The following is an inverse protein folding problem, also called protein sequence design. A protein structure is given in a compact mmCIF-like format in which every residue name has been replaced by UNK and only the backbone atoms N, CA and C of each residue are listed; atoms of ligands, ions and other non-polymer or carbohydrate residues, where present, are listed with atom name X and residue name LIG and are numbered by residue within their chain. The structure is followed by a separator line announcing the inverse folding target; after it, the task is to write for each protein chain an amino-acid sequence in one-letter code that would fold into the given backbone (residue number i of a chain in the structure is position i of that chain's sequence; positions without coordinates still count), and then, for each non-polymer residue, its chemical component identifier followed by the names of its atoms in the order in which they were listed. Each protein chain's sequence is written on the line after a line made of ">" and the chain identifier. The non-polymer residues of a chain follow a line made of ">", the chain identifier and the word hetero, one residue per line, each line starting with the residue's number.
data_IF_270305926852
#
_entry.id   IF_270305926852
#
_cell.length_a   1.000
_cell.length_b   1.000
_cell.length_c   1.000
_cell.angle_alpha   90.00
_cell.angle_beta   90.00
_cell.angle_gamma   90.00
#
_symmetry.space_group_name_H-M   'P 1'
#
loop_
_entity.id
_entity.type
_entity.pdbx_description
1 polymer ?
#
# COMPACT_ATOMS: atom_id res chain seq x y z
N UNK A 1 39.87 42.23 8.33
CA UNK A 1 39.85 43.11 7.75
C UNK A 1 39.89 43.32 5.98
N UNK A 2 38.99 43.63 5.23
CA UNK A 2 39.34 44.24 3.80
C UNK A 2 37.93 44.25 3.42
N UNK A 3 37.37 45.74 3.25
CA UNK A 3 36.52 46.33 2.48
C UNK A 3 36.68 46.40 0.94
N UNK A 4 35.66 45.72 0.13
CA UNK A 4 35.87 46.43 -1.14
C UNK A 4 34.37 46.56 -1.45
N UNK A 5 33.66 47.90 -1.74
CA UNK A 5 32.75 48.36 -2.15
C UNK A 5 32.31 48.39 -3.85
N UNK A 6 31.31 48.47 -4.48
CA UNK A 6 30.20 48.40 -5.25
C UNK A 6 30.61 48.52 -6.94
N UNK A 7 29.51 48.46 -7.31
CA UNK A 7 29.20 48.71 -8.61
C UNK A 7 28.22 48.47 -9.28
N UNK A 8 27.00 49.73 -9.21
CA UNK A 8 25.89 49.77 -10.05
C UNK A 8 25.80 49.46 -11.36
N UNK A 9 24.71 48.69 -11.56
CA UNK A 9 23.63 48.75 -12.63
C UNK A 9 22.20 48.56 -12.68
N UNK A 10 21.95 49.36 -13.08
CA UNK A 10 20.08 50.19 -13.46
C UNK A 10 20.19 49.28 -14.58
N UNK A 11 19.23 47.99 -14.40
CA UNK A 11 18.57 47.74 -15.40
C UNK A 11 16.73 47.16 -15.04
N UNK A 12 16.12 48.40 -15.80
CA UNK A 12 14.64 48.20 -16.03
C UNK A 12 14.37 47.55 -17.02
N UNK A 13 13.69 46.49 -16.41
CA UNK A 13 12.69 45.50 -17.40
C UNK A 13 11.12 45.70 -16.84
N UNK A 14 10.13 46.21 -17.32
CA UNK A 14 8.48 45.98 -17.49
C UNK A 14 7.96 44.94 -17.62
N UNK A 15 6.98 44.14 -17.15
CA UNK A 15 6.55 43.09 -18.15
C UNK A 15 6.37 41.46 -17.53
N UNK A 16 6.09 41.12 -16.50
CA UNK A 16 5.77 39.64 -16.37
C UNK A 16 4.02 39.84 -15.97
N UNK A 17 3.31 39.16 -16.80
CA UNK A 17 1.91 38.21 -17.26
C UNK A 17 2.06 37.45 -16.22
N UNK A 18 1.21 37.70 -14.78
CA UNK A 18 0.45 37.14 -13.76
C UNK A 18 -0.61 36.02 -14.31
N UNK A 19 0.19 35.05 -15.02
CA UNK A 19 -0.66 33.91 -15.17
C UNK A 19 -1.19 33.37 -14.11
N UNK A 20 -1.97 33.29 -12.97
CA UNK A 20 -2.52 32.66 -12.40
C UNK A 20 -3.14 30.72 -12.77
N UNK A 21 -2.08 30.24 -12.94
CA UNK A 21 -2.54 28.68 -13.24
C UNK A 21 -2.42 28.49 -12.05
N UNK A 22 -3.34 28.08 -11.11
CA UNK A 22 -3.67 26.91 -10.16
C UNK A 22 -3.20 25.88 -10.60
N UNK A 23 -2.06 25.03 -10.36
CA UNK A 23 -1.54 24.01 -10.60
C UNK A 23 -2.31 23.23 -9.54
N UNK A 24 -3.54 22.56 -10.29
CA UNK A 24 -4.00 21.27 -9.43
C UNK A 24 -3.19 20.47 -9.16
N UNK A 25 -2.77 20.43 -8.61
CA UNK A 25 -1.45 18.94 -8.36
C UNK A 25 -2.68 17.91 -7.68
N UNK A 26 -2.99 17.14 -8.71
CA UNK A 26 -3.86 15.97 -8.78
C UNK A 26 -2.86 15.44 -8.50
N UNK A 27 -2.47 14.83 -6.99
CA UNK A 27 -1.74 13.81 -6.57
C UNK A 27 -1.98 12.38 -7.60
N UNK A 28 -1.14 11.94 -7.96
CA UNK A 28 -1.01 10.32 -8.66
C UNK A 28 -2.28 9.56 -7.79
N UNK A 29 -2.97 9.26 -8.15
CA UNK A 29 -4.18 8.45 -7.55
C UNK A 29 -3.32 7.19 -7.88
N UNK A 30 -2.89 6.41 -6.86
CA UNK A 30 -2.47 5.08 -6.78
C UNK A 30 -3.56 4.15 -7.36
N UNK A 31 -2.36 3.55 -8.58
CA UNK A 31 -3.45 2.71 -9.24
C UNK A 31 -3.95 1.43 -8.74
N UNK A 32 -5.05 1.21 -8.18
CA UNK A 32 -5.63 0.17 -7.58
C UNK A 32 -7.05 0.58 -7.08
N UNK A 33 -7.91 1.47 -6.67
CA UNK A 33 -9.12 1.51 -6.24
C UNK A 33 -9.85 2.48 -7.02
N UNK A 34 -10.79 1.90 -8.03
CA UNK A 34 -11.81 2.87 -8.64
C UNK A 34 -13.02 1.82 -8.61
N UNK A 35 -13.46 0.75 -7.43
CA UNK A 35 -14.59 0.65 -6.54
C UNK A 35 -15.06 1.30 -5.53
N UNK A 36 -16.05 1.87 -5.82
CA UNK A 36 -17.01 2.37 -3.99
C UNK A 36 -16.57 1.62 -3.54
N UNK A 37 -16.42 1.74 -2.16
CA UNK A 37 -16.06 0.87 -0.92
C UNK A 37 -17.36 0.31 -0.07
N UNK A 38 -17.51 -0.68 -0.17
CA UNK A 38 -18.33 -1.93 0.12
C UNK A 38 -18.40 -1.23 1.42
N UNK A 39 -19.82 -1.10 2.31
CA UNK A 39 -19.89 -0.92 3.89
C UNK A 39 -21.00 -1.56 4.55
N UNK A 40 -20.86 -1.99 5.91
CA UNK A 40 -21.33 -2.37 6.39
C UNK A 40 -22.29 -1.59 7.22
N UNK A 41 -23.99 -1.49 7.76
CA UNK A 41 -24.46 -0.93 8.73
C UNK A 41 -24.11 -0.18 9.81
N UNK A 42 -23.26 -0.72 10.16
CA UNK A 42 -22.90 0.25 11.20
C UNK A 42 -21.67 1.14 11.08
N UNK A 43 -21.20 1.34 9.97
CA UNK A 43 -20.78 2.78 9.28
C UNK A 43 -21.97 4.04 9.47
N UNK A 44 -22.41 4.17 9.86
CA UNK A 44 -23.58 5.39 10.32
C UNK A 44 -23.38 5.75 11.96
N UNK A 45 -22.52 5.49 12.65
CA UNK A 45 -22.49 5.69 13.93
C UNK A 45 -20.70 6.47 13.98
N UNK A 46 -20.70 7.28 15.01
CA UNK A 46 -19.51 8.37 15.48
C UNK A 46 -17.93 6.78 15.61
N UNK A 47 -16.95 7.00 15.28
CA UNK A 47 -16.03 6.29 15.16
C UNK A 47 -15.99 6.20 16.29
N UNK A 48 -15.62 7.05 17.57
CA UNK A 48 -15.70 7.18 18.71
C UNK A 48 -16.32 6.13 19.72
N UNK A 49 -17.32 5.98 18.89
CA UNK A 49 -18.47 4.61 20.12
C UNK A 49 -18.32 3.34 19.92
N UNK A 50 -16.96 3.28 19.16
CA UNK A 50 -16.50 1.82 18.78
C UNK A 50 -15.33 1.18 20.15
N UNK A 51 -15.65 0.61 20.67
CA UNK A 51 -14.24 -0.43 21.99
C UNK A 51 -13.46 -0.72 20.87
N UNK A 52 -12.10 -0.22 21.08
CA UNK A 52 -11.14 -0.94 20.60
C UNK A 52 -10.66 -1.99 20.52
N UNK A 53 -11.05 -3.05 21.74
CA UNK A 53 -10.75 -4.43 21.92
C UNK A 53 -11.93 -4.67 20.68
N UNK A 54 -13.02 -4.32 21.00
CA UNK A 54 -14.27 -5.46 19.80
C UNK A 54 -13.13 -5.07 18.37
N UNK A 55 -12.97 -3.98 17.90
CA UNK A 55 -12.77 -4.11 16.60
C UNK A 55 -11.14 -4.77 16.43
N UNK A 56 -10.48 -5.16 17.55
CA UNK A 56 -9.14 -6.14 17.08
C UNK A 56 -9.64 -7.27 16.71
N UNK A 57 -11.07 -7.79 17.79
CA UNK A 57 -11.38 -9.02 17.83
C UNK A 57 -12.26 -9.38 16.59
N UNK A 58 -12.92 -8.26 16.08
CA UNK A 58 -14.16 -8.30 14.84
C UNK A 58 -12.85 -8.47 13.78
N UNK A 59 -11.59 -7.81 13.42
CA UNK A 59 -10.49 -8.22 12.38
C UNK A 59 -9.94 -9.05 13.03
N UNK A 60 -9.47 -9.45 13.96
CA UNK A 60 -8.91 -11.14 14.18
C UNK A 60 -9.80 -12.33 13.39
N UNK A 61 -11.44 -12.12 13.80
CA UNK A 61 -12.24 -13.04 13.30
C UNK A 61 -12.12 -12.61 11.79
N UNK A 62 -12.64 -12.07 11.01
CA UNK A 62 -12.52 -11.94 9.69
C UNK A 62 -11.27 -12.06 9.46
N UNK A 63 -9.87 -11.53 9.79
CA UNK A 63 -8.58 -12.54 9.09
C UNK A 63 -8.69 -14.13 9.04
N UNK A 64 -8.92 -14.29 10.64
CA UNK A 64 -8.84 -15.95 10.94
C UNK A 64 -10.21 -16.67 9.48
N UNK A 65 -11.43 -16.18 9.39
CA UNK A 65 -11.91 -16.71 8.26
C UNK A 65 -11.84 -16.50 7.06
N UNK A 66 -11.26 -15.49 6.50
CA UNK A 66 -11.12 -14.93 5.13
C UNK A 66 -9.37 -15.72 5.13
N UNK A 67 -8.74 -16.36 5.85
CA UNK A 67 -7.97 -17.24 5.14
C UNK A 67 -8.30 -18.10 4.88
N UNK A 68 -9.08 -19.13 5.80
CA UNK A 68 -9.60 -20.91 5.90
C UNK A 68 -10.32 -20.61 4.40
N UNK A 69 -11.77 -19.75 4.66
CA UNK A 69 -12.31 -20.26 3.54
C UNK A 69 -12.45 -19.26 2.37
N UNK A 70 -12.07 -18.48 2.62
CA UNK A 70 -11.77 -16.98 1.52
C UNK A 70 -10.25 -17.01 0.71
N UNK A 71 -9.95 -17.83 1.06
CA UNK A 71 -7.78 -17.30 0.27
C UNK A 71 -7.77 -17.09 -0.44
N UNK A 72 -8.39 -17.70 -1.62
CA UNK A 72 -8.81 -16.69 -3.25
C UNK A 72 -8.63 -15.23 -3.57
N UNK A 73 -9.41 -14.52 -2.85
CA UNK A 73 -9.95 -13.31 -2.68
C UNK A 73 -9.76 -12.86 -1.58
N UNK A 74 -9.63 -13.04 -0.16
CA UNK A 74 -9.21 -12.04 1.27
C UNK A 74 -7.79 -11.36 0.56
N UNK A 75 -7.29 -10.72 1.52
CA UNK A 75 -5.87 -9.76 0.97
C UNK A 75 -5.44 -9.90 2.84
N UNK A 76 -6.56 -9.09 3.51
CA UNK A 76 -6.33 -8.86 5.23
C UNK A 76 -7.29 -8.28 5.71
N UNK A 77 -7.14 -7.87 6.88
CA UNK A 77 -8.53 -7.27 7.58
C UNK A 77 -7.20 -6.54 8.57
N UNK A 78 -7.32 -5.01 9.05
CA UNK A 78 -6.70 -4.44 10.46
C UNK A 78 -8.43 -3.48 11.15
N UNK A 79 -7.65 -2.89 11.78
CA UNK A 79 -8.35 -1.98 12.89
C UNK A 79 -7.78 -0.59 11.86
N UNK A 80 -8.81 0.28 11.51
CA UNK A 80 -8.35 1.70 10.60
C UNK A 80 -9.18 2.44 11.70
N UNK A 81 -9.10 3.66 10.76
CA UNK A 81 -9.96 4.37 11.48
C UNK A 81 -11.35 5.06 11.81
N UNK A 82 -12.18 4.37 10.85
CA UNK A 82 -13.55 4.81 11.28
C UNK A 82 -14.21 3.16 11.59
N UNK A 83 -13.40 2.17 11.54
CA UNK A 83 -14.07 0.88 11.77
C UNK A 83 -12.90 -0.52 11.18
N UNK A 84 -13.03 -1.86 10.96
CA UNK A 84 -12.18 -2.52 10.46
C UNK A 84 -12.75 -2.64 8.92
N UNK A 85 -11.14 -1.82 8.42
CA UNK A 85 -10.74 -2.70 6.67
C UNK A 85 -10.21 -3.81 6.62
N UNK A 86 -11.13 -3.98 5.79
CA UNK A 86 -10.93 -5.60 4.88
C UNK A 86 -10.60 -5.41 3.28
N UNK A 87 -9.52 -5.37 3.25
CA UNK A 87 -8.95 -5.56 1.54
C UNK A 87 -9.14 -6.81 0.91
N UNK A 88 -9.85 -7.51 -0.08
CA UNK A 88 -10.16 -8.13 -0.91
C UNK A 88 -9.97 -8.04 -2.65
N UNK A 89 -9.89 -9.24 -2.97
CA UNK A 89 -10.91 -8.99 -4.99
C UNK A 89 -11.96 -9.11 -4.63
N UNK A 90 -12.59 -8.55 -5.33
CA UNK A 90 -14.24 -8.50 -5.56
C UNK A 90 -14.75 -9.79 -5.29
N UNK A 91 -15.78 -10.12 -4.70
CA UNK A 91 -16.52 -11.47 -3.88
C UNK A 91 -17.71 -10.90 -3.70
N UNK A 92 -18.69 -11.43 -3.88
CA UNK A 92 -19.89 -11.43 -3.56
C UNK A 92 -20.08 -12.12 -2.51
N UNK A 93 -19.62 -13.35 -2.25
CA UNK A 93 -19.87 -14.61 -1.35
C UNK A 93 -19.65 -13.37 0.31
N UNK A 94 -17.68 -13.10 0.11
CA UNK A 94 -17.13 -12.74 1.29
C UNK A 94 -18.06 -11.28 1.33
N UNK A 95 -18.51 -10.67 0.34
CA UNK A 95 -19.38 -9.16 1.08
C UNK A 95 -20.29 -9.70 1.60
N UNK A 96 -21.11 -11.01 1.47
CA UNK A 96 -22.64 -11.13 1.55
C UNK A 96 -22.36 -11.55 3.48
N UNK A 97 -21.21 -12.64 3.45
CA UNK A 97 -20.94 -13.13 4.87
C UNK A 97 -20.62 -11.74 5.62
N UNK A 98 -19.59 -11.10 5.30
CA UNK A 98 -19.02 -10.05 6.06
C UNK A 98 -20.43 -8.98 6.22
N UNK A 99 -21.26 -8.30 5.46
CA UNK A 99 -22.48 -7.89 5.61
C UNK A 99 -23.58 -8.35 6.76
N UNK A 100 -23.73 -9.75 6.45
CA UNK A 100 -24.86 -10.13 7.63
C UNK A 100 -23.89 -10.65 9.24
N UNK A 101 -22.58 -10.77 8.97
CA UNK A 101 -21.74 -11.33 10.51
C UNK A 101 -21.78 -10.05 10.94
N UNK A 102 -21.09 -8.62 10.68
CA UNK A 102 -20.59 -8.07 11.33
C UNK A 102 -22.07 -6.45 10.50
N UNK A 103 -23.34 -6.71 10.67
CA UNK A 103 -23.99 -5.56 10.30
C UNK A 103 -23.88 -4.64 11.56
N UNK A 104 -23.96 -4.80 12.81
CA UNK A 104 -23.52 -3.66 13.74
C UNK A 104 -22.20 -3.14 13.86
N UNK A 105 -21.14 -3.34 12.93
CA UNK A 105 -19.62 -3.09 13.25
C UNK A 105 -19.54 -2.52 11.80
N UNK A 106 -18.77 -1.39 12.33
CA UNK A 106 -18.42 -0.39 10.72
C UNK A 106 -17.23 -1.35 10.05
N UNK A 107 -17.71 -2.21 9.23
CA UNK A 107 -16.68 -2.92 8.47
C UNK A 107 -16.65 -1.91 6.86
N UNK A 108 -15.40 -1.88 6.32
CA UNK A 108 -15.31 -0.90 5.36
C UNK A 108 -14.57 -2.11 4.22
N UNK A 109 -15.11 -2.63 3.20
CA UNK A 109 -14.35 -3.90 2.03
C UNK A 109 -14.06 -2.63 0.75
N UNK A 110 -12.29 -2.69 0.72
CA UNK A 110 -11.73 -1.87 -0.20
C UNK A 110 -11.38 -3.07 -1.01
N UNK A 111 -11.61 -3.32 -2.22
CA UNK A 111 -11.25 -3.80 -3.78
C UNK A 111 -9.62 -3.92 -3.96
N UNK A 112 -9.26 -4.55 -3.70
CA UNK A 112 -7.82 -5.01 -4.51
C UNK A 112 -7.39 -5.73 -5.89
N UNK A 113 -5.62 -5.64 -6.16
CA UNK A 113 -5.94 -6.76 -7.18
C UNK A 113 -5.27 -7.79 -6.66
N UNK A 114 -4.94 -8.46 -5.70
CA UNK A 114 -4.17 -9.48 -4.91
C UNK A 114 -4.47 -9.88 -3.37
N UNK A 115 -4.57 -11.65 -3.50
CA UNK A 115 -4.78 -12.10 -2.43
C UNK A 115 -3.90 -12.17 -1.67
N UNK A 116 -3.61 -12.34 -0.44
CA UNK A 116 -3.07 -12.79 0.51
C UNK A 116 -2.36 -14.35 0.16
N UNK A 117 -2.86 -15.02 -0.47
CA UNK A 117 -2.18 -16.28 -1.27
C UNK A 117 -1.63 -15.79 -2.65
N UNK A 118 -1.97 -14.63 -3.33
CA UNK A 118 -1.17 -13.96 -4.44
C UNK A 118 0.10 -13.75 -3.76
N UNK A 119 -0.15 -12.70 -2.96
CA UNK A 119 1.14 -12.69 -1.96
C UNK A 119 2.08 -12.97 -1.47
N UNK A 120 1.75 -14.15 -0.89
CA UNK A 120 2.17 -14.86 -0.18
C UNK A 120 3.41 -15.98 -1.27
N UNK A 121 2.96 -16.38 -2.35
CA UNK A 121 3.60 -16.94 -3.53
C UNK A 121 4.74 -16.03 -3.67
N UNK A 122 3.97 -14.73 -4.27
CA UNK A 122 5.46 -13.87 -4.35
C UNK A 122 6.36 -13.65 -3.52
N UNK A 123 6.21 -13.67 -2.29
CA UNK A 123 7.02 -13.67 -1.04
C UNK A 123 8.12 -14.63 -1.35
N UNK A 124 7.37 -16.31 -1.05
CA UNK A 124 8.21 -17.09 -1.58
C UNK A 124 9.10 -17.59 -2.48
N UNK A 125 8.70 -16.84 -3.37
CA UNK A 125 9.65 -16.71 -4.83
C UNK A 125 11.09 -15.79 -5.02
N UNK A 126 10.40 -14.68 -4.27
CA UNK A 126 11.93 -13.81 -3.87
C UNK A 126 12.56 -14.66 -2.51
N UNK A 127 12.08 -15.44 -1.38
CA UNK A 127 13.18 -16.08 -0.54
C UNK A 127 13.48 -17.13 -1.43
N UNK A 128 12.90 -17.71 -2.37
CA UNK A 128 13.69 -19.11 -2.93
C UNK A 128 14.81 -18.12 -4.26
N UNK A 129 14.80 -17.06 -4.33
CA UNK A 129 15.63 -16.61 -5.34
C UNK A 129 17.01 -16.00 -4.60
N UNK A 130 17.24 -15.98 -3.23
CA UNK A 130 18.38 -15.55 -2.37
C UNK A 130 19.67 -15.81 -3.03
N UNK A 131 19.57 -16.54 -3.11
CA UNK A 131 21.29 -17.35 -4.33
C UNK A 131 20.96 -16.57 -5.31
N UNK A 132 20.16 -16.34 -6.46
CA UNK A 132 20.17 -16.00 -7.83
C UNK A 132 20.82 -14.44 -7.57
N UNK A 133 19.90 -14.01 -6.46
CA UNK A 133 20.42 -12.29 -5.90
C UNK A 133 21.58 -12.35 -5.50
N UNK A 134 21.89 -13.40 -4.63
CA UNK A 134 23.55 -12.70 -4.25
C UNK A 134 24.36 -12.94 -5.58
N UNK A 135 24.63 -14.45 -6.10
CA UNK A 135 25.18 -14.02 -7.17
C UNK A 135 25.25 -12.67 -8.57
N UNK A 136 23.72 -12.04 -8.37
CA UNK A 136 23.93 -10.88 -9.62
C UNK A 136 24.60 -9.84 -8.16
N UNK A 137 25.18 -10.25 -7.19
CA UNK A 137 25.68 -8.58 -6.30
C UNK A 137 24.70 -7.77 -5.36
N UNK A 138 23.52 -8.32 -5.31
CA UNK A 138 22.55 -8.19 -4.65
C UNK A 138 21.68 -8.88 -3.17
N UNK A 139 22.19 -8.37 -2.52
CA UNK A 139 22.13 -9.04 -0.69
C UNK A 139 20.44 -8.09 -0.14
N UNK A 140 19.67 -9.45 -0.24
CA UNK A 140 18.00 -9.22 0.29
C UNK A 140 18.47 -9.57 1.61
N UNK A 141 18.38 -8.30 2.45
CA UNK A 141 17.98 -8.17 3.97
C UNK A 141 16.84 -8.25 4.39
N UNK A 142 15.81 -8.26 3.73
CA UNK A 142 14.61 -8.52 4.27
C UNK A 142 13.53 -9.01 3.11
N UNK A 143 12.74 -9.64 3.26
CA UNK A 143 11.16 -9.92 2.70
C UNK A 143 9.78 -9.87 3.38
N UNK A 144 8.99 -9.06 3.13
CA UNK A 144 7.93 -9.06 3.59
C UNK A 144 6.91 -8.60 2.70
N UNK A 145 5.08 -8.62 3.43
CA UNK A 145 4.22 -8.29 2.10
C UNK A 145 3.26 -7.03 2.58
N UNK A 146 2.97 -6.39 2.10
CA UNK A 146 2.25 -5.11 2.44
C UNK A 146 0.97 -5.40 1.13
N UNK A 147 -0.48 -6.34 2.33
CA UNK A 147 -1.19 -6.40 1.47
C UNK A 147 -2.65 -5.01 1.45
N UNK A 148 -2.45 -3.89 2.14
CA UNK A 148 -2.64 -3.37 1.46
C UNK A 148 -2.47 -2.47 0.42
N UNK A 149 -1.05 -2.14 -0.07
CA UNK A 149 -0.87 -1.42 -1.04
C UNK A 149 -0.66 -2.66 -1.94
N UNK A 150 -1.09 -4.26 -1.94
CA UNK A 150 -0.86 -5.21 -2.74
C UNK A 150 0.51 -5.96 -2.95
N UNK A 151 1.60 -5.20 -2.52
CA UNK A 151 3.11 -5.50 -2.75
C UNK A 151 3.76 -6.39 -2.00
N UNK A 152 4.57 -6.90 -2.52
CA UNK A 152 5.69 -7.49 -1.76
C UNK A 152 6.76 -6.42 -1.47
N UNK A 153 7.71 -6.28 -0.61
CA UNK A 153 8.61 -5.28 0.04
C UNK A 153 9.78 -6.23 0.21
N UNK A 154 10.90 -5.34 -0.47
CA UNK A 154 12.15 -6.03 -0.24
C UNK A 154 13.05 -5.17 0.19
N UNK A 155 13.87 -5.62 1.45
CA UNK A 155 15.24 -4.90 1.92
C UNK A 155 16.15 -4.84 1.13
N UNK A 156 17.23 -3.94 0.71
CA UNK A 156 17.90 -3.89 0.02
C UNK A 156 19.14 -2.74 0.36
N UNK A 157 20.83 -2.87 0.24
CA UNK A 157 21.46 -1.59 -0.20
C UNK A 157 21.90 -1.31 -1.37
N UNK A 158 21.04 -2.43 -2.50
CA UNK A 158 21.64 -2.32 -3.62
C UNK A 158 20.11 -1.55 -4.72
N UNK A 159 19.20 -0.77 -4.06
CA UNK A 159 18.02 -0.66 -4.60
C UNK A 159 18.41 -0.13 -5.95
N UNK A 160 19.38 0.75 -6.45
CA UNK A 160 19.67 1.07 -7.75
C UNK A 160 20.11 0.21 -8.75
N UNK A 161 20.95 -0.84 -8.36
CA UNK A 161 20.91 -2.02 -9.43
C UNK A 161 19.97 -2.84 -9.20
N UNK A 162 19.36 -3.36 -8.03
CA UNK A 162 18.19 -3.94 -7.99
C UNK A 162 17.13 -3.97 -8.58
N UNK A 163 16.55 -2.41 -8.66
CA UNK A 163 15.39 -2.32 -9.67
C UNK A 163 14.99 -3.03 -10.44
N UNK A 164 15.87 -2.59 -11.84
CA UNK A 164 15.82 -3.34 -12.94
C UNK A 164 15.77 -4.49 -13.32
N UNK A 165 16.56 -5.33 -12.35
CA UNK A 165 16.50 -6.27 -12.62
C UNK A 165 15.43 -7.28 -11.59
N UNK A 166 14.82 -6.75 -10.72
CA UNK A 166 13.60 -6.99 -9.97
C UNK A 166 12.50 -6.99 -11.17
N UNK A 167 12.35 -5.85 -11.69
CA UNK A 167 11.09 -5.22 -12.80
C UNK A 167 11.27 -6.55 -13.66
N UNK A 168 12.23 -6.65 -14.17
CA UNK A 168 12.54 -7.62 -15.33
C UNK A 168 12.22 -8.89 -14.76
N UNK A 169 12.48 -9.67 -13.51
CA UNK A 169 12.49 -10.97 -13.18
C UNK A 169 10.74 -11.42 -12.14
N UNK A 170 10.04 -9.57 -11.80
CA UNK A 170 8.58 -10.03 -11.50
C UNK A 170 8.11 -9.46 -12.02
N UNK A 171 7.96 -8.94 -13.38
CA UNK A 171 7.07 -8.64 -14.55
C UNK A 171 5.46 -8.94 -14.10
N UNK A 172 5.11 -9.90 -13.63
CA UNK A 172 4.17 -10.61 -14.06
C UNK A 172 3.94 -10.36 -12.63
N UNK A 173 2.44 -10.90 -12.15
CA UNK A 173 1.78 -11.05 -10.55
C UNK A 173 1.70 -9.63 -9.83
N UNK A 174 1.96 -9.69 -8.03
CA UNK A 174 2.02 -8.98 -7.24
C UNK A 174 3.46 -8.52 -7.64
N UNK A 175 3.43 -7.24 -7.55
CA UNK A 175 4.91 -6.31 -7.58
C UNK A 175 5.50 -6.65 -6.61
N UNK A 176 6.76 -5.95 -6.99
CA UNK A 176 8.20 -6.33 -5.61
C UNK A 176 8.11 -4.95 -6.04
N UNK A 177 8.19 -4.00 -4.35
CA UNK A 177 9.18 -2.89 -4.10
C UNK A 177 10.57 -2.98 -3.56
N UNK A 178 11.47 -2.66 -4.08
CA UNK A 178 12.60 -2.00 -3.31
C UNK A 178 12.95 -0.78 -2.20
N UNK A 179 13.11 -0.99 -1.05
CA UNK A 179 13.65 -0.24 0.34
C UNK A 179 15.00 -0.08 0.41
N UNK A 180 15.55 0.66 0.81
CA UNK A 180 16.66 0.71 1.38
C UNK A 180 17.04 0.69 2.59
N UNK A 181 17.66 -0.76 2.69
CA UNK A 181 17.57 -1.11 4.45
C UNK A 181 18.88 -2.03 4.08
N UNK A 182 19.30 -1.30 5.57
CA UNK A 182 20.94 -1.85 5.96
C UNK A 182 20.66 -3.48 6.93
N UNK A 183 21.50 -4.36 6.59
CA UNK A 183 21.71 -5.57 7.25
C UNK A 183 21.38 -5.78 8.86
N UNK A 184 20.53 -6.47 9.40
CA UNK A 184 20.16 -6.73 10.38
C UNK A 184 21.50 -7.21 11.14
#
# INVERSE_FOLDING_TARGET
>A
MRRVLVTLLLGLTVGALTACTASDTSSPASPGASGAAVRTGGCGAPPSAADPERLVDVAGQIGTRGEADFAAVFAGARVGDEGVEVYRKPSAELDAWVKSTFAATCVILHDVRFSAADLAKRYQQVGDDTTYWSEQGVHVNSVSSDFVRGVVVVGTQEVDKAKPLFAARYADGPPVELVDEAPA
#
